data_IF_477224143955
#
_entry.id   IF_477224143955
#
_cell.length_a   1.000
_cell.length_b   1.000
_cell.length_c   1.000
_cell.angle_alpha   90.00
_cell.angle_beta   90.00
_cell.angle_gamma   90.00
#
_symmetry.space_group_name_H-M   'P 1'
#
loop_
_entity.id
_entity.type
_entity.pdbx_description
1 polymer ?
#
# COMPACT_ATOMS: atom_id res chain seq x y z
N UNK A 1 20.16 0.78 -4.65
CA UNK A 1 19.34 -0.09 -5.46
C UNK A 1 19.09 -1.62 -5.88
N UNK A 2 20.06 -2.18 -6.01
CA UNK A 2 19.69 -3.80 -5.81
C UNK A 2 18.85 -4.02 -4.89
N UNK A 3 19.13 -4.15 -3.51
CA UNK A 3 18.36 -4.31 -2.48
C UNK A 3 16.57 -3.73 -2.81
N UNK A 4 16.55 -2.40 -3.40
CA UNK A 4 15.19 -2.14 -3.72
C UNK A 4 14.45 -2.71 -4.99
N UNK A 5 15.03 -3.57 -5.66
CA UNK A 5 14.80 -3.92 -6.68
C UNK A 5 14.16 -5.42 -6.47
N UNK A 6 15.60 -6.13 -5.49
CA UNK A 6 15.03 -7.02 -4.98
C UNK A 6 13.51 -7.42 -4.56
N UNK A 7 13.21 -6.15 -3.58
CA UNK A 7 12.00 -6.24 -2.81
C UNK A 7 10.67 -5.65 -3.82
N UNK A 8 11.17 -5.27 -4.73
CA UNK A 8 10.02 -4.94 -5.65
C UNK A 8 9.52 -6.15 -6.18
N UNK A 9 10.26 -7.10 -6.89
CA UNK A 9 10.25 -8.43 -7.62
C UNK A 9 9.91 -9.52 -6.28
N UNK A 10 10.28 -9.13 -5.13
CA UNK A 10 9.38 -10.08 -4.31
C UNK A 10 8.03 -9.60 -3.66
N UNK A 11 7.73 -8.31 -4.18
CA UNK A 11 6.75 -7.85 -3.77
C UNK A 11 5.23 -8.75 -4.24
N UNK A 12 4.29 -9.31 -3.51
CA UNK A 12 2.94 -10.02 -4.00
C UNK A 12 2.46 -8.44 -3.81
N UNK A 13 2.46 -7.48 -3.31
CA UNK A 13 1.65 -6.23 -2.90
C UNK A 13 1.43 -5.72 -4.26
N UNK A 14 2.18 -5.60 -5.58
CA UNK A 14 2.11 -5.20 -6.84
C UNK A 14 1.88 -6.29 -7.93
N UNK A 15 1.47 -6.02 -9.37
CA UNK A 15 1.09 -6.55 -10.07
C UNK A 15 2.68 -7.01 -10.70
N UNK A 16 2.58 -8.39 -11.67
CA UNK A 16 4.16 -8.36 -12.19
C UNK A 16 4.53 -7.28 -12.97
N UNK A 17 3.50 -6.84 -13.30
CA UNK A 17 4.02 -5.51 -14.57
C UNK A 17 4.67 -4.15 -14.36
N UNK A 18 3.57 -4.30 -12.90
CA UNK A 18 4.48 -2.70 -12.28
C UNK A 18 5.46 -3.02 -11.52
N UNK A 19 5.80 -4.51 -11.17
CA UNK A 19 7.18 -4.82 -10.60
C UNK A 19 8.27 -4.99 -11.41
N UNK A 20 8.21 -5.70 -13.12
CA UNK A 20 8.66 -4.95 -14.04
C UNK A 20 9.49 -3.71 -14.55
N UNK A 21 8.02 -2.86 -14.51
CA UNK A 21 8.42 -1.16 -15.08
C UNK A 21 8.90 -0.65 -13.86
N UNK A 22 8.33 -0.89 -12.95
CA UNK A 22 9.34 -0.11 -11.50
C UNK A 22 11.16 -1.09 -11.26
N UNK A 23 11.17 -2.32 -11.76
CA UNK A 23 12.57 -2.60 -11.50
C UNK A 23 13.50 -2.25 -13.05
N UNK A 24 12.82 -1.91 -14.12
CA UNK A 24 13.42 -1.24 -15.34
C UNK A 24 14.15 -0.24 -15.21
N UNK A 25 13.11 1.27 -14.15
CA UNK A 25 13.12 2.32 -13.80
C UNK A 25 14.20 2.44 -13.01
N UNK A 26 14.64 0.91 -11.82
CA UNK A 26 15.83 1.52 -11.52
C UNK A 26 16.77 1.06 -11.87
N UNK A 27 16.65 0.11 -13.03
CA UNK A 27 18.19 -0.70 -14.31
C UNK A 27 18.83 0.62 -14.99
N UNK A 28 17.39 1.72 -15.38
CA UNK A 28 18.06 3.03 -15.95
C UNK A 28 18.54 3.64 -15.42
N UNK A 29 18.38 3.58 -14.21
CA UNK A 29 19.26 4.78 -12.95
C UNK A 29 20.45 4.43 -12.32
N UNK A 30 20.36 3.20 -12.51
CA UNK A 30 22.15 2.55 -12.74
C UNK A 30 23.05 2.37 -14.10
N UNK A 31 22.24 2.39 -14.78
CA UNK A 31 23.03 2.47 -16.42
C UNK A 31 23.33 4.45 -15.88
N UNK A 32 22.69 5.04 -15.68
CA UNK A 32 23.07 6.81 -15.91
C UNK A 32 23.96 6.52 -14.29
N UNK A 33 23.87 6.32 -13.56
CA UNK A 33 25.04 6.27 -12.80
C UNK A 33 26.62 6.05 -13.15
N UNK A 34 26.19 4.56 -13.79
CA UNK A 34 27.50 3.93 -14.48
C UNK A 34 28.00 5.14 -15.51
N UNK A 35 27.26 5.70 -16.20
CA UNK A 35 28.03 6.14 -17.23
C UNK A 35 28.32 7.84 -16.71
N UNK A 36 27.58 8.00 -15.63
CA UNK A 36 28.34 9.53 -15.45
C UNK A 36 29.69 9.47 -14.23
N UNK A 37 29.75 7.92 -14.08
CA UNK A 37 30.86 7.52 -12.96
C UNK A 37 31.77 6.97 -14.08
N UNK A 38 32.17 6.89 -15.44
CA UNK A 38 32.86 6.79 -16.75
C UNK A 38 33.04 8.07 -17.05
N UNK A 39 31.97 8.95 -17.38
CA UNK A 39 32.77 10.49 -17.61
C UNK A 39 33.98 10.84 -16.39
N UNK A 40 33.65 11.08 -15.29
CA UNK A 40 35.12 11.36 -14.23
C UNK A 40 36.24 10.28 -14.91
N UNK A 41 36.00 9.35 -14.92
CA UNK A 41 37.53 8.97 -15.24
C UNK A 41 38.16 9.19 -16.85
N UNK A 42 37.30 10.07 -17.44
CA UNK A 42 37.74 10.10 -18.67
C UNK A 42 37.83 11.82 -19.25
N UNK A 43 37.55 12.50 -17.70
CA UNK A 43 37.66 13.92 -17.85
C UNK A 43 39.06 13.96 -17.78
N UNK A 44 39.64 15.36 -18.94
CA UNK A 44 40.82 15.60 -18.79
C UNK A 44 41.33 16.73 -18.52
N UNK A 45 40.16 17.67 -18.40
CA UNK A 45 40.25 19.22 -17.54
C UNK A 45 39.26 19.18 -16.61
N UNK A 46 39.88 20.72 -15.80
CA UNK A 46 38.81 20.56 -14.60
C UNK A 46 37.67 20.94 -15.16
N UNK A 47 36.81 21.51 -15.96
CA UNK A 47 35.80 22.39 -16.39
C UNK A 47 35.14 20.69 -17.18
N UNK A 48 35.72 19.82 -17.50
CA UNK A 48 35.14 18.38 -18.07
C UNK A 48 35.00 17.86 -16.22
N UNK A 49 36.06 17.53 -15.50
CA UNK A 49 35.86 16.70 -14.18
C UNK A 49 34.50 17.86 -13.80
N UNK A 50 34.19 19.16 -13.60
CA UNK A 50 33.19 19.85 -12.50
C UNK A 50 32.19 19.21 -13.37
N UNK A 51 31.95 19.23 -15.13
CA UNK A 51 30.36 18.70 -15.69
C UNK A 51 30.54 17.39 -15.30
N UNK A 52 31.09 16.62 -15.04
CA UNK A 52 31.01 14.92 -14.74
C UNK A 52 30.39 14.83 -13.01
N UNK A 53 31.00 16.09 -12.22
CA UNK A 53 30.38 15.81 -10.46
C UNK A 53 29.38 16.24 -10.54
N UNK A 54 28.99 17.26 -11.68
CA UNK A 54 27.24 17.95 -11.60
C UNK A 54 26.58 16.70 -12.15
N UNK A 55 26.66 16.05 -12.84
CA UNK A 55 25.93 15.14 -13.50
C UNK A 55 25.96 13.71 -12.57
N UNK A 56 27.00 13.43 -12.34
CA UNK A 56 26.67 12.60 -11.02
C UNK A 56 26.07 13.21 -9.60
N UNK A 57 26.34 14.26 -9.31
CA UNK A 57 25.14 15.34 -8.34
C UNK A 57 23.46 15.15 -8.79
N UNK A 58 23.48 15.18 -9.97
CA UNK A 58 21.95 15.42 -10.52
C UNK A 58 21.27 13.69 -10.73
N UNK A 59 22.21 12.43 -11.10
CA UNK A 59 21.60 11.38 -11.31
C UNK A 59 22.05 10.83 -9.60
N UNK A 60 22.63 10.93 -8.47
CA UNK A 60 22.59 10.39 -7.27
C UNK A 60 21.13 11.16 -7.03
N UNK A 61 20.93 12.21 -6.98
CA UNK A 61 19.71 13.21 -6.44
C UNK A 61 18.43 12.44 -7.05
N UNK A 62 18.29 12.17 -8.58
CA UNK A 62 16.86 11.43 -8.87
C UNK A 62 17.01 9.93 -8.66
N UNK A 63 18.30 9.17 -8.40
CA UNK A 63 18.31 7.86 -7.91
C UNK A 63 17.87 7.97 -6.43
N UNK A 64 18.35 8.41 -5.94
CA UNK A 64 17.64 8.97 -4.24
C UNK A 64 16.07 9.17 -4.30
N UNK A 65 15.30 10.12 -4.90
CA UNK A 65 14.01 10.84 -4.58
C UNK A 65 13.57 9.49 -5.46
N UNK A 66 13.57 8.61 -6.72
CA UNK A 66 12.59 7.83 -7.08
C UNK A 66 13.00 6.25 -6.18
N UNK A 67 14.10 6.44 -5.38
CA UNK A 67 14.21 5.10 -4.90
C UNK A 67 13.15 5.16 -3.43
N UNK A 68 13.44 6.49 -2.85
CA UNK A 68 12.33 7.04 -2.11
C UNK A 68 11.01 6.40 -2.21
N UNK A 69 10.33 7.26 -3.79
CA UNK A 69 8.99 6.79 -4.26
C UNK A 69 8.77 5.48 -4.26
N UNK A 70 9.53 4.72 -4.91
CA UNK A 70 9.27 3.49 -4.64
C UNK A 70 8.83 2.68 -3.43
N UNK A 71 9.59 2.62 -2.71
CA UNK A 71 9.68 2.31 -1.37
C UNK A 71 8.42 2.59 -0.54
N UNK A 72 8.11 3.61 -0.72
CA UNK A 72 6.48 4.43 0.08
C UNK A 72 5.69 3.85 -0.91
N UNK A 73 5.37 3.38 -2.55
CA UNK A 73 4.39 2.85 -3.31
C UNK A 73 5.02 1.35 -2.74
N UNK A 74 5.49 0.75 -2.60
CA UNK A 74 5.58 -0.52 -2.15
C UNK A 74 4.91 -0.49 -0.62
N UNK A 75 4.77 0.42 0.31
CA UNK A 75 4.02 0.38 1.83
C UNK A 75 2.91 0.80 1.87
N UNK A 76 2.66 2.13 0.40
CA UNK A 76 0.93 2.25 -0.24
C UNK A 76 0.25 0.90 -0.32
N UNK A 77 1.06 0.37 -1.44
CA UNK A 77 0.52 -0.80 -2.03
C UNK A 77 -0.33 -2.56 -0.72
N UNK A 78 0.45 -2.00 0.02
CA UNK A 78 0.74 -2.98 1.23
C UNK A 78 -0.33 -2.89 2.17
N UNK A 79 -0.67 -1.63 2.71
CA UNK A 79 -1.90 -1.13 3.38
C UNK A 79 -3.39 -1.16 2.55
N UNK A 80 -3.01 -1.21 0.66
CA UNK A 80 -3.91 -0.76 0.22
C UNK A 80 -4.79 -2.70 0.01
N UNK A 81 -3.77 -3.34 0.06
CA UNK A 81 -4.36 -5.33 0.30
C UNK A 81 -5.06 -5.09 1.71
N UNK A 82 -4.59 -4.57 2.49
CA UNK A 82 -5.14 -4.52 4.27
C UNK A 82 -6.84 -4.26 3.83
N UNK A 83 -6.52 -2.62 3.45
CA UNK A 83 -7.88 -2.04 3.18
C UNK A 83 -9.54 -3.22 2.57
N UNK A 84 -8.71 -3.76 1.22
CA UNK A 84 -9.37 -4.70 0.77
C UNK A 84 -9.78 -5.79 1.43
N UNK A 85 -9.35 -6.11 2.62
CA UNK A 85 -9.25 -7.50 3.33
C UNK A 85 -10.27 -6.63 4.16
N UNK A 86 -10.10 -5.40 5.00
CA UNK A 86 -11.13 -4.81 5.43
C UNK A 86 -12.66 -4.65 5.08
N UNK A 87 -12.73 -4.28 4.03
CA UNK A 87 -13.71 -4.09 2.94
C UNK A 87 -14.74 -5.73 2.92
N UNK A 88 -13.72 -6.63 2.42
CA UNK A 88 -14.59 -8.15 2.78
C UNK A 88 -14.84 -8.22 4.18
N UNK A 89 -14.44 -7.88 5.36
CA UNK A 89 -14.79 -8.33 6.54
C UNK A 89 -15.78 -7.70 6.92
N UNK A 90 -15.84 -6.60 6.50
CA UNK A 90 -17.20 -5.64 6.54
C UNK A 90 -18.70 -6.19 6.28
N UNK A 91 -18.28 -6.04 4.96
CA UNK A 91 -19.63 -7.00 4.37
C UNK A 91 -19.51 -8.31 4.78
N UNK A 92 -18.81 -9.17 5.52
CA UNK A 92 -19.18 -10.81 6.23
C UNK A 92 -19.84 -9.83 7.39
N UNK A 93 -19.44 -8.83 7.66
CA UNK A 93 -20.22 -8.89 9.54
C UNK A 93 -21.82 -7.98 8.73
N UNK A 94 -21.85 -7.11 8.04
CA UNK A 94 -23.31 -6.86 7.46
C UNK A 94 -24.41 -8.42 6.88
N UNK A 95 -23.65 -9.43 6.94
CA UNK A 95 -24.37 -10.80 6.38
C UNK A 95 -24.67 -10.94 7.77
N UNK A 96 -23.78 -10.93 8.63
CA UNK A 96 -24.10 -11.68 10.25
C UNK A 96 -25.30 -10.94 10.81
N UNK A 97 -25.22 -9.57 10.74
CA UNK A 97 -26.03 -8.53 11.26
C UNK A 97 -27.86 -9.06 10.50
N UNK A 98 -27.74 -8.91 9.15
CA UNK A 98 -29.08 -9.89 8.59
C UNK A 98 -29.39 -10.89 9.28
N UNK A 99 -28.90 -11.85 9.55
CA UNK A 99 -29.08 -12.82 10.45
C UNK A 99 -29.57 -12.67 11.72
N UNK A 100 -29.00 -11.77 12.31
CA UNK A 100 -29.76 -11.47 13.47
C UNK A 100 -30.58 -10.92 13.81
N UNK A 101 -30.63 -9.86 13.03
CA UNK A 101 -31.85 -9.17 13.07
C UNK A 101 -33.46 -9.71 12.77
N UNK A 102 -33.52 -10.75 11.43
CA UNK A 102 -34.03 -12.01 11.00
C UNK A 102 -34.75 -13.04 12.21
N UNK A 103 -33.89 -13.16 12.96
CA UNK A 103 -33.84 -13.70 14.80
C UNK A 103 -34.70 -13.00 15.74
N UNK A 104 -34.75 -11.07 14.76
CA UNK A 104 -35.08 -10.66 16.44
C UNK A 104 -34.39 -9.80 17.22
N UNK A 105 -32.81 -10.04 17.23
CA UNK A 105 -32.09 -9.43 17.93
C UNK A 105 -31.98 -7.83 17.63
N UNK A 106 -31.69 -7.22 18.38
CA UNK A 106 -31.35 -5.83 18.26
C UNK A 106 -29.88 -5.41 17.93
N UNK A 107 -29.77 -4.98 16.37
CA UNK A 107 -27.99 -4.96 16.06
C UNK A 107 -27.62 -3.43 16.19
N UNK A 108 -28.35 -2.57 15.98
CA UNK A 108 -28.60 -1.34 16.34
C UNK A 108 -26.96 -0.17 16.85
N UNK A 109 -26.72 -1.26 17.88
CA UNK A 109 -25.54 -0.64 18.40
C UNK A 109 -23.95 -1.19 17.61
N UNK A 110 -24.22 -2.52 16.91
CA UNK A 110 -23.46 -2.88 15.98
C UNK A 110 -23.21 -2.10 14.51
N UNK A 111 -24.49 -1.73 14.35
CA UNK A 111 -24.16 -1.03 12.98
C UNK A 111 -23.95 -0.14 13.11
N UNK A 112 -24.30 0.80 13.86
CA UNK A 112 -23.44 1.84 14.23
C UNK A 112 -21.79 2.20 14.12
N UNK A 113 -21.55 0.80 14.46
CA UNK A 113 -19.55 0.92 14.89
C UNK A 113 -19.47 0.07 13.29
N UNK A 114 -20.18 -0.49 12.40
CA UNK A 114 -19.50 -0.90 11.50
C UNK A 114 -19.84 0.29 10.56
N UNK A 115 -20.77 1.45 10.40
CA UNK A 115 -21.02 1.92 9.65
C UNK A 115 -19.15 3.18 10.20
N UNK A 116 -19.00 3.10 11.33
CA UNK A 116 -17.80 3.67 12.04
C UNK A 116 -16.67 3.40 10.96
N UNK A 117 -16.69 2.08 11.68
CA UNK A 117 -15.37 0.96 10.59
C UNK A 117 -15.38 1.38 9.03
N UNK A 118 -16.63 1.37 8.25
CA UNK A 118 -16.37 1.41 6.71
C UNK A 118 -16.23 2.99 6.32
N UNK A 119 -16.68 3.99 7.13
CA UNK A 119 -15.95 5.01 7.25
C UNK A 119 -14.70 5.71 7.30
N UNK A 120 -14.00 5.04 8.30
CA UNK A 120 -12.56 4.97 8.77
C UNK A 120 -11.52 4.42 7.81
N UNK A 121 -12.18 3.51 7.34
CA UNK A 121 -11.71 2.38 5.75
C UNK A 121 -11.74 3.13 5.09
N UNK A 122 -12.97 3.52 4.67
CA UNK A 122 -12.82 5.04 2.87
C UNK A 122 -11.75 5.97 3.58
N UNK A 123 -11.89 6.71 4.92
CA UNK A 123 -10.67 7.92 4.55
C UNK A 123 -9.11 7.11 4.24
N UNK A 124 -9.01 6.14 4.82
CA UNK A 124 -7.61 5.66 4.85
C UNK A 124 -7.31 5.59 3.00
N UNK A 125 -8.19 4.81 2.46
CA UNK A 125 -8.08 4.58 1.16
C UNK A 125 -8.07 6.27 0.47
N UNK A 126 -8.86 7.11 0.59
CA UNK A 126 -8.47 8.32 -0.10
C UNK A 126 -7.05 8.76 0.36
N UNK A 127 -6.50 8.54 1.42
CA UNK A 127 -5.49 9.20 1.83
C UNK A 127 -4.21 8.14 0.94
N UNK A 128 -4.72 7.14 0.80
CA UNK A 128 -3.34 6.45 0.10
C UNK A 128 -3.90 6.79 -1.84
N UNK A 129 -4.63 7.19 -2.03
CA UNK A 129 -4.86 7.54 -3.24
C UNK A 129 -4.28 9.17 -3.74
N UNK A 130 -4.30 9.68 -2.85
CA UNK A 130 -4.04 10.39 -2.87
C UNK A 130 -2.20 10.71 -2.83
N UNK A 131 -1.75 9.78 -2.11
CA UNK A 131 -0.29 9.44 -1.27
C UNK A 131 0.45 8.82 -2.95
N UNK A 132 -0.62 7.79 -3.72
CA UNK A 132 -0.40 7.56 -5.06
C UNK A 132 0.14 8.35 -6.67
N UNK A 133 -0.65 9.63 -6.35
CA UNK A 133 -0.70 10.87 -6.95
C UNK A 133 0.96 11.71 -6.80
N UNK A 134 1.26 11.63 -5.53
CA UNK A 134 2.28 12.32 -4.94
C UNK A 134 3.31 11.90 -5.45
N UNK A 135 3.50 10.30 -5.22
CA UNK A 135 5.12 9.43 -5.42
C UNK A 135 5.00 9.68 -7.04
N UNK A 136 4.12 9.72 -7.57
CA UNK A 136 4.36 10.08 -9.12
C UNK A 136 5.40 11.31 -9.74
N UNK A 137 5.27 12.18 -8.66
CA UNK A 137 6.27 13.45 -9.51
C UNK A 137 7.34 13.63 -8.85
N UNK A 138 8.10 12.65 -8.48
CA UNK A 138 9.24 11.98 -7.98
C UNK A 138 9.91 13.73 -7.43
N UNK A 139 9.36 14.30 -6.77
CA UNK A 139 10.03 15.59 -6.17
C UNK A 139 9.92 15.44 -4.70
N UNK A 140 10.83 15.86 -3.68
CA UNK A 140 11.20 15.78 -2.69
C UNK A 140 10.06 16.25 -1.46
N UNK A 141 9.90 17.45 -1.99
CA UNK A 141 8.42 18.03 -1.15
C UNK A 141 7.09 17.27 -1.11
N UNK A 142 6.90 16.44 -2.66
CA UNK A 142 5.81 15.61 -2.91
C UNK A 142 6.05 14.27 -2.21
N UNK A 143 7.39 13.55 -2.12
CA UNK A 143 7.75 12.79 -1.42
C UNK A 143 7.12 12.51 0.07
N UNK A 144 7.82 13.52 0.64
CA UNK A 144 7.51 14.01 1.89
C UNK A 144 5.80 14.09 2.62
N UNK A 145 5.01 14.53 1.76
CA UNK A 145 3.51 14.46 1.93
C UNK A 145 3.08 13.33 1.91
N UNK A 146 3.50 12.37 0.60
CA UNK A 146 3.04 11.44 0.32
C UNK A 146 3.35 10.32 1.58
N UNK A 147 4.53 10.94 2.27
CA UNK A 147 4.88 9.67 3.49
C UNK A 147 3.95 9.52 4.80
N UNK A 148 3.25 11.24 5.09
CA UNK A 148 2.20 11.57 5.73
C UNK A 148 1.28 10.99 5.98
N UNK A 149 0.47 11.17 4.01
CA UNK A 149 -0.82 10.39 3.66
C UNK A 149 -0.88 8.95 4.21
N UNK A 150 0.45 8.36 3.80
CA UNK A 150 0.80 7.05 4.17
C UNK A 150 0.85 6.75 5.58
N UNK A 151 1.65 7.41 6.26
CA UNK A 151 1.68 7.14 7.82
C UNK A 151 -0.28 7.79 8.37
N UNK A 152 -0.88 8.46 8.11
CA UNK A 152 -2.10 8.70 8.17
C UNK A 152 -3.18 7.35 7.69
N UNK A 153 -2.87 6.74 6.44
CA UNK A 153 -3.89 6.23 6.51
C UNK A 153 -3.51 4.79 7.15
N UNK A 154 -1.96 4.38 7.57
CA UNK A 154 -2.23 3.37 8.39
C UNK A 154 -2.07 3.28 9.65
N UNK A 155 -2.03 4.40 10.40
CA UNK A 155 -3.51 4.51 11.66
C UNK A 155 -4.58 4.71 11.18
N UNK A 156 -5.45 5.22 10.38
CA UNK A 156 -6.82 4.82 10.46
C UNK A 156 -6.83 3.44 10.06
N UNK A 157 -5.87 2.88 9.65
CA UNK A 157 -5.99 1.03 9.37
C UNK A 157 -6.10 -0.03 10.82
N UNK A 158 -5.31 0.29 11.62
CA UNK A 158 -4.72 0.34 13.20
C UNK A 158 -6.51 0.96 13.77
N UNK A 159 -7.16 2.25 13.92
CA UNK A 159 -8.15 2.39 14.18
C UNK A 159 -9.51 1.63 13.92
N UNK A 160 -9.23 1.00 12.62
CA UNK A 160 -10.79 0.49 12.25
C UNK A 160 -10.55 -0.89 12.44
N UNK A 161 -9.23 -1.14 13.20
CA UNK A 161 -8.58 -2.98 13.65
C UNK A 161 -9.37 -2.70 15.11
N UNK A 162 -9.32 -1.91 15.91
CA UNK A 162 -9.73 -1.90 17.06
C UNK A 162 -11.18 -1.75 17.08
N UNK A 163 -12.20 -1.08 16.27
CA UNK A 163 -13.33 -1.20 15.89
C UNK A 163 -13.99 -2.42 15.39
N UNK A 164 -13.15 -2.92 14.21
CA UNK A 164 -13.72 -4.79 14.24
C UNK A 164 -13.52 -5.55 15.04
N UNK A 165 -12.55 -5.30 16.43
CA UNK A 165 -12.65 -6.25 17.50
C UNK A 165 -13.65 -6.31 18.33
N UNK A 166 -14.25 -4.49 18.62
CA UNK A 166 -15.38 -4.46 19.36
C UNK A 166 -16.33 -4.55 18.39
N UNK A 167 -16.73 -4.82 17.31
CA UNK A 167 -17.91 -5.46 16.44
C UNK A 167 -18.06 -6.85 16.74
N UNK A 168 -16.97 -8.03 16.39
CA UNK A 168 -16.60 -8.98 16.15
C UNK A 168 -17.15 -9.68 17.88
N UNK A 169 -16.75 -9.14 19.45
CA UNK A 169 -17.26 -9.31 20.06
C UNK A 169 -18.73 -9.20 20.50
N UNK A 170 -19.03 -8.04 20.08
CA UNK A 170 -20.54 -7.59 20.22
C UNK A 170 -21.51 -8.66 19.44
N UNK A 171 -20.88 -8.78 17.81
CA UNK A 171 -21.55 -9.65 17.19
C UNK A 171 -21.83 -11.20 17.85
N UNK A 172 -20.33 -11.57 18.91
CA UNK A 172 -20.22 -12.70 19.37
C UNK A 172 -21.45 -13.08 20.76
N UNK A 173 -21.38 -11.61 21.66
CA UNK A 173 -22.90 -11.57 22.97
C UNK A 173 -24.06 -12.33 22.11
N UNK A 174 -24.43 -11.64 21.14
CA UNK A 174 -25.58 -11.84 20.62
C UNK A 174 -25.38 -13.21 19.82
N UNK A 175 -24.58 -14.12 19.96
CA UNK A 175 -24.82 -15.50 19.01
C UNK A 175 -24.50 -15.28 18.18
N UNK A 176 -24.47 -14.28 16.59
CA UNK A 176 -23.82 -14.32 15.37
C UNK A 176 -23.25 -15.56 14.99
N UNK A 177 -23.50 -15.68 14.01
CA UNK A 177 -22.92 -17.39 13.66
C UNK A 177 -22.15 -16.81 12.08
N UNK A 178 -21.01 -17.29 11.75
CA UNK A 178 -20.80 -16.53 10.57
C UNK A 178 -21.31 -17.31 9.31
N UNK A 179 -21.78 -16.20 8.36
CA UNK A 179 -22.33 -16.20 7.18
C UNK A 179 -21.77 -17.03 6.29
N UNK A 180 -22.20 -18.07 5.79
CA UNK A 180 -22.15 -19.55 4.81
C UNK A 180 -21.52 -18.52 3.46
N UNK A 181 -22.28 -17.61 3.11
CA UNK A 181 -22.80 -16.94 2.03
C UNK A 181 -21.59 -15.85 1.53
N UNK A 182 -20.77 -15.37 3.01
CA UNK A 182 -19.54 -14.60 2.69
C UNK A 182 -18.34 -15.10 1.89
N UNK A 183 -18.48 -16.12 1.58
CA UNK A 183 -17.17 -17.15 0.66
C UNK A 183 -16.89 -16.35 -0.80
N UNK A 184 -18.04 -15.47 -1.40
CA UNK A 184 -18.18 -15.42 -2.85
C UNK A 184 -18.23 -13.75 -3.06
N UNK A 185 -17.57 -12.95 -2.05
CA UNK A 185 -17.43 -11.75 -2.36
C UNK A 185 -16.62 -11.28 -3.11
N UNK A 186 -16.96 -11.06 -4.55
CA UNK A 186 -16.03 -9.93 -5.14
C UNK A 186 -16.24 -8.30 -4.81
N UNK A 187 -15.05 -8.22 -4.76
CA UNK A 187 -14.87 -6.48 -4.63
C UNK A 187 -14.98 -5.78 -6.12
N UNK A 188 -15.32 -5.24 -6.93
CA UNK A 188 -15.61 -4.11 -7.62
C UNK A 188 -14.24 -3.54 -7.85
N UNK A 189 -13.55 -3.86 -8.81
CA UNK A 189 -11.98 -3.44 -8.92
C UNK A 189 -10.85 -3.86 -8.96
N UNK A 190 -10.70 -4.61 -9.98
CA UNK A 190 -9.52 -5.59 -10.83
C UNK A 190 -8.00 -5.59 -10.16
N UNK A 191 -7.92 -6.80 -9.46
CA UNK A 191 -6.63 -7.73 -9.61
C UNK A 191 -6.68 -8.63 -9.10
N UNK A 192 -6.43 -9.54 -9.28
CA UNK A 192 -6.34 -11.09 -8.29
C UNK A 192 -4.76 -10.82 -7.59
N UNK A 193 -5.41 -10.44 -6.42
CA UNK A 193 -4.82 -10.70 -5.19
C UNK A 193 -4.40 -11.95 -4.77
N UNK A 194 -3.54 -12.64 -5.33
CA UNK A 194 -3.59 -13.91 -4.65
C UNK A 194 -3.21 -14.07 -3.11
N UNK A 195 -4.18 -14.02 -2.47
CA UNK A 195 -3.61 -14.00 -1.16
C UNK A 195 -2.62 -15.29 -0.73
N UNK A 196 -1.91 -14.96 -0.10
CA UNK A 196 -0.68 -16.15 0.44
C UNK A 196 -1.56 -16.35 1.83
N UNK A 197 -1.97 -17.63 1.65
CA UNK A 197 -2.19 -18.46 2.92
C UNK A 197 -1.44 -18.43 4.05
N UNK A 198 -1.62 -18.00 5.02
CA UNK A 198 -0.59 -17.93 6.25
C UNK A 198 -0.18 -18.98 6.66
N UNK A 199 1.25 -19.54 6.67
CA UNK A 199 1.71 -21.51 6.60
C UNK A 199 1.48 -21.26 7.52
N UNK A 200 0.58 -23.01 7.58
CA UNK A 200 0.02 -23.78 8.50
C UNK A 200 1.28 -24.32 8.97
N UNK A 201 2.09 -23.69 10.45
CA UNK A 201 2.60 -23.96 11.23
C UNK A 201 2.28 -25.14 12.07
N UNK A 202 2.75 -26.55 11.38
CA UNK A 202 2.26 -27.86 12.19
C UNK A 202 2.33 -27.81 14.07
#
# INVERSE_FOLDING_TARGET
MQKLKEKIMASESVTEQESSDRAAKVDALILEAEAARQKITEATSSEEMNAAIREIQRVTKKARLRSESQAHGLLRAEINGVIHRSEVVEKKIDCVLAGLESQGRDTSGIEAKLSEYGSTISSAKDKLASAKELLQAEEEATIETAKTLIREAKWLVQEAHALLEMIKQAVRELGGEPCAEAQEIAIEGDATVTIPTPPVTP
#
